data_IF_858437974979
#
_entry.id   IF_858437974979
#
_cell.length_a   1.000
_cell.length_b   1.000
_cell.length_c   1.000
_cell.angle_alpha   90.00
_cell.angle_beta   90.00
_cell.angle_gamma   90.00
#
_symmetry.space_group_name_H-M   'P 1'
#
loop_
_entity.id
_entity.type
_entity.pdbx_description
1 polymer ?
#
# COMPACT_ATOMS: atom_id res chain seq x y z
N UNK A 1 29.62 77.55 -20.47
CA UNK A 1 27.98 77.21 -20.82
C UNK A 1 27.47 76.01 -20.24
N UNK A 2 28.35 75.09 -20.77
CA UNK A 2 27.68 73.66 -20.59
C UNK A 2 28.13 72.92 -19.34
N UNK A 3 28.40 74.14 -17.99
CA UNK A 3 28.14 73.81 -16.57
C UNK A 3 27.19 74.47 -15.92
N UNK A 4 26.78 75.31 -16.96
CA UNK A 4 25.38 75.98 -16.50
C UNK A 4 24.12 74.94 -16.45
N UNK A 5 24.22 74.85 -17.89
CA UNK A 5 23.08 73.54 -18.61
C UNK A 5 23.53 72.28 -17.51
N UNK A 6 24.39 71.90 -17.12
CA UNK A 6 24.12 70.78 -16.15
C UNK A 6 23.86 70.71 -15.09
N UNK A 7 24.48 72.08 -14.26
CA UNK A 7 23.62 72.50 -12.93
C UNK A 7 22.32 72.39 -12.82
N UNK A 8 21.50 73.38 -13.97
CA UNK A 8 20.08 73.73 -14.38
C UNK A 8 19.21 72.54 -14.38
N UNK A 9 19.85 71.26 -15.05
CA UNK A 9 19.66 70.21 -15.75
C UNK A 9 19.61 69.35 -14.24
N UNK A 10 20.64 69.36 -13.13
CA UNK A 10 20.68 68.95 -12.00
C UNK A 10 19.42 68.88 -10.79
N UNK A 11 19.69 70.28 -11.18
CA UNK A 11 18.39 70.82 -10.40
C UNK A 11 17.11 70.46 -11.04
N UNK A 12 16.84 70.69 -11.72
CA UNK A 12 15.19 70.31 -12.40
C UNK A 12 15.09 68.14 -12.29
N UNK A 13 16.49 67.99 -11.84
CA UNK A 13 16.25 66.23 -12.46
C UNK A 13 16.99 65.72 -11.10
N UNK A 14 16.67 66.18 -9.97
CA UNK A 14 17.82 65.04 -9.37
C UNK A 14 18.31 63.81 -9.28
N UNK A 15 17.47 63.46 -10.00
CA UNK A 15 17.98 61.51 -10.13
C UNK A 15 19.13 61.57 -11.26
N UNK A 16 19.26 62.77 -12.04
CA UNK A 16 20.58 62.49 -12.67
C UNK A 16 21.75 62.60 -11.78
N UNK A 17 22.25 63.73 -10.40
CA UNK A 17 22.61 63.88 -9.99
C UNK A 17 23.70 62.82 -9.58
N UNK A 18 22.94 61.74 -8.79
CA UNK A 18 22.75 60.47 -8.38
C UNK A 18 23.19 59.19 -9.06
N UNK A 19 22.67 59.42 -10.46
CA UNK A 19 22.68 58.27 -11.43
C UNK A 19 21.33 57.50 -11.12
N UNK A 20 20.22 57.63 -10.11
CA UNK A 20 19.08 56.99 -9.91
C UNK A 20 18.22 56.27 -10.86
N UNK A 21 18.39 57.48 -12.11
CA UNK A 21 17.32 57.03 -13.22
C UNK A 21 17.64 55.79 -14.12
N UNK A 22 19.40 55.12 -13.98
CA UNK A 22 19.68 54.49 -14.60
C UNK A 22 20.03 53.32 -13.89
N UNK A 23 19.61 51.54 -14.09
CA UNK A 23 19.39 50.69 -13.71
C UNK A 23 21.05 49.93 -13.34
N UNK A 24 21.26 49.65 -12.10
CA UNK A 24 22.63 49.77 -11.68
C UNK A 24 22.87 48.30 -11.02
N UNK A 25 24.04 47.84 -11.56
CA UNK A 25 24.52 46.13 -10.01
C UNK A 25 24.59 46.90 -9.04
N UNK A 26 24.11 45.93 -8.42
CA UNK A 26 23.91 45.34 -7.00
C UNK A 26 24.78 43.43 -6.40
N UNK A 27 25.14 43.54 -5.94
CA UNK A 27 25.24 42.53 -5.09
C UNK A 27 24.30 41.92 -3.74
N UNK A 28 23.70 40.72 -3.42
CA UNK A 28 23.28 40.46 -2.40
C UNK A 28 24.23 39.92 -1.37
N UNK A 29 23.92 40.58 0.23
CA UNK A 29 24.61 40.38 1.21
C UNK A 29 24.16 40.00 2.42
N UNK A 30 22.81 39.94 1.82
CA UNK A 30 22.29 39.05 3.02
C UNK A 30 20.72 39.04 2.80
N UNK A 31 19.96 38.00 3.14
CA UNK A 31 18.75 37.79 3.33
C UNK A 31 18.32 38.70 4.28
N UNK A 32 16.90 39.56 4.30
CA UNK A 32 16.58 40.49 4.98
C UNK A 32 15.42 39.94 5.94
N UNK A 33 15.77 39.82 6.86
CA UNK A 33 14.92 39.44 8.01
C UNK A 33 13.47 38.10 7.96
N UNK A 34 14.51 36.89 7.32
CA UNK A 34 12.75 35.52 6.58
C UNK A 34 11.94 35.39 7.71
N UNK A 35 11.24 35.96 7.90
CA UNK A 35 10.13 35.74 8.89
C UNK A 35 9.04 34.48 8.98
N UNK A 36 8.76 33.77 10.01
CA UNK A 36 7.82 32.26 9.88
C UNK A 36 7.01 31.86 9.39
N UNK A 37 6.07 33.18 9.29
CA UNK A 37 4.89 32.97 8.82
C UNK A 37 4.58 34.26 8.08
N UNK A 38 2.92 33.95 7.20
CA UNK A 38 2.63 34.55 6.45
C UNK A 38 2.52 36.11 7.05
N UNK A 39 2.06 37.04 5.85
CA UNK A 39 1.78 38.19 6.45
C UNK A 39 1.71 39.09 4.78
N UNK A 40 0.87 40.64 5.20
CA UNK A 40 1.50 41.82 4.11
C UNK A 40 3.30 42.14 4.28
N UNK A 41 3.62 42.55 3.20
CA UNK A 41 4.75 42.96 2.30
C UNK A 41 4.07 44.42 2.38
N UNK A 42 5.10 45.40 2.92
CA UNK A 42 4.86 46.76 2.59
C UNK A 42 6.41 47.01 2.45
N UNK A 43 6.64 48.74 2.54
CA UNK A 43 7.36 49.42 2.84
C UNK A 43 8.14 49.72 4.03
N UNK A 44 7.62 49.58 4.94
CA UNK A 44 8.20 49.42 6.36
C UNK A 44 8.63 47.82 6.59
N UNK A 45 7.76 47.02 6.38
CA UNK A 45 7.88 45.52 6.47
C UNK A 45 8.04 44.87 5.20
N UNK A 46 9.15 44.52 4.89
CA UNK A 46 9.54 44.08 3.11
C UNK A 46 9.82 42.33 3.88
N UNK A 47 9.06 41.35 3.42
CA UNK A 47 9.06 40.04 3.25
C UNK A 47 10.03 39.04 2.63
N UNK A 48 10.06 39.56 1.28
CA UNK A 48 10.56 38.94 0.07
C UNK A 48 11.61 39.77 -0.27
N UNK A 49 12.49 40.44 0.57
CA UNK A 49 13.42 41.24 0.10
C UNK A 49 14.65 41.07 0.74
N UNK A 50 16.01 41.47 0.20
CA UNK A 50 17.63 40.94 0.50
C UNK A 50 18.23 42.54 0.66
N UNK A 51 19.18 42.49 1.52
CA UNK A 51 20.17 43.64 1.70
C UNK A 51 21.32 43.78 0.15
N UNK A 52 21.39 44.64 -0.21
CA UNK A 52 22.23 44.41 -1.31
C UNK A 52 23.39 46.16 -0.68
N UNK A 53 24.98 45.60 -1.56
CA UNK A 53 25.56 46.78 -1.90
C UNK A 53 25.51 47.12 -3.70
N UNK A 54 25.20 48.41 -3.63
CA UNK A 54 25.36 48.50 -4.89
C UNK A 54 26.97 48.94 -5.34
N UNK A 55 26.70 48.40 -7.00
CA UNK A 55 28.12 48.34 -7.63
C UNK A 55 28.50 49.44 -8.20
N UNK A 56 29.12 49.65 -8.59
CA UNK A 56 30.33 50.77 -9.50
C UNK A 56 30.57 50.33 -10.64
N UNK A 57 30.75 50.87 -11.88
CA UNK A 57 30.55 50.08 -13.27
C UNK A 57 32.13 49.47 -13.18
N UNK A 58 33.37 49.67 -12.74
CA UNK A 58 34.32 49.08 -12.44
C UNK A 58 33.78 47.32 -11.91
N UNK A 59 32.88 47.16 -11.55
CA UNK A 59 32.51 46.02 -10.38
C UNK A 59 32.78 46.27 -9.52
N UNK A 60 33.28 46.40 -8.48
CA UNK A 60 33.79 46.78 -6.92
C UNK A 60 32.09 48.11 -6.61
N UNK A 61 32.03 47.33 -4.83
CA UNK A 61 31.07 48.27 -4.49
C UNK A 61 31.37 49.85 -4.41
N UNK A 62 30.00 50.18 -4.60
CA UNK A 62 30.22 52.18 -4.86
C UNK A 62 30.50 52.36 -3.07
N UNK A 63 31.59 52.93 -3.20
CA UNK A 63 31.61 53.44 -1.36
C UNK A 63 31.11 54.53 -1.04
N UNK A 64 30.06 55.34 -1.75
CA UNK A 64 29.54 56.38 -1.77
C UNK A 64 27.53 56.31 -1.13
N UNK A 65 27.32 54.91 -1.56
CA UNK A 65 26.15 54.50 -0.79
C UNK A 65 26.44 53.51 0.03
N UNK A 66 25.27 53.15 1.05
CA UNK A 66 25.26 52.89 2.45
C UNK A 66 25.16 51.26 1.67
N UNK A 67 25.09 50.30 2.61
CA UNK A 67 24.10 48.87 2.31
C UNK A 67 22.76 49.08 2.28
N UNK A 68 22.09 49.01 1.67
CA UNK A 68 20.40 49.23 0.85
C UNK A 68 20.04 48.13 1.57
N UNK A 69 19.38 48.52 3.10
CA UNK A 69 18.58 47.10 3.79
C UNK A 69 17.22 46.86 3.18
N UNK A 70 16.85 45.75 2.99
CA UNK A 70 15.34 45.31 2.90
C UNK A 70 14.81 45.47 1.50
N UNK A 71 15.57 45.65 0.69
CA UNK A 71 14.95 45.78 -1.38
C UNK A 71 14.37 45.22 -1.09
N UNK A 72 12.94 44.85 -1.90
CA UNK A 72 11.98 43.74 -2.87
C UNK A 72 12.69 42.78 -3.75
N UNK A 73 12.55 41.80 -3.68
CA UNK A 73 13.19 41.11 -4.74
C UNK A 73 11.49 41.09 -5.64
N UNK A 74 12.01 40.40 -7.29
CA UNK A 74 10.85 40.73 -7.95
C UNK A 74 9.98 39.31 -7.85
N UNK A 75 8.86 39.05 -8.08
CA UNK A 75 8.37 38.34 -8.62
C UNK A 75 8.23 37.80 -9.66
N UNK A 76 8.76 36.21 -10.06
CA UNK A 76 8.37 35.96 -11.26
C UNK A 76 7.39 35.55 -11.87
N UNK A 77 6.29 35.13 -10.84
CA UNK A 77 4.91 34.97 -10.85
C UNK A 77 4.36 35.22 -9.56
N UNK A 78 3.74 35.82 -9.55
CA UNK A 78 2.55 36.33 -8.29
C UNK A 78 1.33 36.68 -8.24
N UNK A 79 1.37 36.92 -6.50
CA UNK A 79 -0.17 37.55 -6.08
C UNK A 79 -0.53 37.52 -4.70
N UNK A 80 -1.57 37.41 -4.32
CA UNK A 80 -1.72 37.09 -2.94
C UNK A 80 -1.89 35.46 -2.56
N UNK A 81 -0.79 35.57 -1.45
CA UNK A 81 -0.52 33.66 -1.11
C UNK A 81 -0.24 33.06 -2.27
N UNK A 82 0.21 33.18 -3.53
CA UNK A 82 0.46 32.58 -4.71
C UNK A 82 2.11 33.42 -5.67
N UNK A 83 2.38 32.25 -5.98
CA UNK A 83 3.98 32.17 -6.74
C UNK A 83 5.06 31.11 -6.85
N UNK A 84 6.07 31.83 -6.95
CA UNK A 84 7.50 30.84 -6.72
C UNK A 84 8.11 32.04 -6.31
N UNK A 85 8.58 31.31 -4.72
CA UNK A 85 9.41 32.40 -4.10
C UNK A 85 10.67 31.47 -4.01
N UNK A 86 12.18 31.88 -4.09
CA UNK A 86 13.27 31.45 -3.71
C UNK A 86 14.28 32.97 -3.78
N UNK A 87 14.70 32.53 -2.47
CA UNK A 87 16.28 33.55 -2.16
C UNK A 87 16.86 33.97 -2.78
N UNK A 88 17.79 34.48 -3.86
CA UNK A 88 19.49 34.67 -4.17
C UNK A 88 20.08 33.98 -2.42
N UNK A 89 21.07 33.46 -3.13
CA UNK A 89 22.12 33.08 -2.09
C UNK A 89 23.07 34.67 -2.12
N UNK A 90 23.57 34.61 -0.80
CA UNK A 90 24.81 35.91 -1.21
C UNK A 90 25.61 35.95 -1.62
N UNK A 91 25.99 37.08 -2.31
CA UNK A 91 26.69 37.33 -3.23
C UNK A 91 25.83 37.19 -4.78
N UNK A 92 24.89 36.47 -5.18
CA UNK A 92 24.18 36.93 -6.31
C UNK A 92 23.72 38.48 -6.75
N UNK A 93 24.47 38.36 -7.94
CA UNK A 93 24.50 39.68 -8.97
C UNK A 93 23.00 39.86 -8.89
N UNK A 94 22.42 41.34 -8.84
CA UNK A 94 21.04 41.76 -8.76
C UNK A 94 21.32 43.22 -9.98
N UNK A 95 19.38 43.43 -10.50
CA UNK A 95 19.86 44.79 -11.22
C UNK A 95 18.58 45.43 -10.32
N UNK A 96 19.30 46.35 -9.29
CA UNK A 96 18.56 47.62 -8.28
C UNK A 96 18.30 48.78 -9.15
N UNK A 97 17.00 49.28 -9.25
CA UNK A 97 16.21 50.33 -10.03
C UNK A 97 15.44 51.05 -8.66
N UNK A 98 15.69 52.52 -9.03
CA UNK A 98 14.76 53.52 -8.26
C UNK A 98 13.79 53.76 -8.58
N UNK A 99 12.31 53.26 -7.83
CA UNK A 99 11.07 53.99 -8.32
C UNK A 99 11.02 55.38 -8.74
N UNK A 100 10.42 55.98 -9.78
CA UNK A 100 10.64 57.61 -10.35
C UNK A 100 12.01 57.86 -9.99
N UNK A 101 13.20 57.62 -9.90
CA UNK A 101 14.52 58.34 -9.67
C UNK A 101 14.47 58.03 -8.10
N UNK A 102 13.23 57.88 -7.25
CA UNK A 102 13.77 58.25 -6.07
C UNK A 102 15.11 57.53 -5.17
N UNK A 103 15.72 57.93 -4.57
CA UNK A 103 16.97 57.29 -3.80
C UNK A 103 16.19 56.50 -2.81
N UNK A 104 15.14 56.33 -2.42
CA UNK A 104 14.37 55.93 -1.07
C UNK A 104 13.14 54.96 -1.12
N UNK A 105 12.86 54.43 -2.89
CA UNK A 105 12.31 53.78 -3.36
C UNK A 105 13.03 52.58 -4.20
N UNK A 106 14.19 51.85 -3.90
CA UNK A 106 14.93 51.20 -4.51
C UNK A 106 14.25 50.03 -4.39
N UNK A 107 14.21 48.96 -5.33
CA UNK A 107 13.89 47.41 -6.12
C UNK A 107 14.78 46.92 -6.38
N UNK A 108 14.44 45.39 -6.63
CA UNK A 108 15.12 45.03 -7.79
C UNK A 108 14.79 44.54 -8.83
N UNK A 109 14.89 44.97 -9.85
CA UNK A 109 14.38 44.56 -11.41
C UNK A 109 14.61 42.69 -11.75
N UNK A 110 15.48 42.72 -11.65
CA UNK A 110 16.26 41.62 -11.90
C UNK A 110 17.42 40.66 -11.23
N UNK A 111 17.42 39.21 -10.92
CA UNK A 111 18.31 38.11 -10.58
C UNK A 111 19.04 38.11 -11.32
N UNK A 112 20.80 38.42 -11.60
CA UNK A 112 21.90 37.96 -12.88
C UNK A 112 22.02 36.74 -12.28
N UNK A 113 21.83 35.85 -13.73
CA UNK A 113 22.89 33.91 -13.62
C UNK A 113 24.26 34.68 -13.51
N UNK A 114 24.79 35.46 -13.21
CA UNK A 114 26.68 35.98 -13.54
C UNK A 114 27.17 35.62 -12.28
N UNK A 115 28.21 34.52 -12.78
CA UNK A 115 29.04 34.11 -11.49
C UNK A 115 28.50 33.08 -10.60
N UNK A 116 26.48 32.37 -11.32
CA UNK A 116 26.81 31.23 -10.68
C UNK A 116 26.73 30.38 -11.75
N UNK A 117 26.46 28.79 -10.85
CA UNK A 117 26.42 27.35 -11.75
C UNK A 117 24.81 27.40 -11.80
N UNK A 118 24.60 27.23 -13.35
CA UNK A 118 23.42 27.34 -13.58
C UNK A 118 23.15 25.21 -13.71
N UNK A 119 21.41 24.77 -13.32
CA UNK A 119 20.81 23.67 -14.30
C UNK A 119 21.70 23.27 -15.49
N UNK A 120 21.91 22.10 -15.77
CA UNK A 120 21.70 21.33 -16.84
C UNK A 120 20.45 21.51 -17.47
N UNK A 121 19.71 22.53 -18.60
CA UNK A 121 18.50 22.75 -19.08
C UNK A 121 18.87 22.19 -20.93
N UNK A 122 18.92 21.03 -20.91
CA UNK A 122 18.47 20.64 -22.79
C UNK A 122 17.93 21.41 -23.50
N UNK A 123 17.60 21.73 -24.94
CA UNK A 123 16.89 22.52 -25.50
C UNK A 123 15.32 22.28 -25.64
N UNK A 124 14.18 22.89 -25.04
CA UNK A 124 12.56 22.00 -24.92
C UNK A 124 12.78 21.25 -23.12
N UNK A 125 13.78 21.35 -22.67
CA UNK A 125 13.37 21.00 -21.25
C UNK A 125 13.13 22.39 -20.48
N UNK A 126 12.44 22.25 -19.38
CA UNK A 126 11.98 22.72 -18.43
C UNK A 126 12.48 22.44 -16.81
N UNK A 127 13.65 22.85 -16.37
CA UNK A 127 13.28 22.19 -14.56
C UNK A 127 13.06 23.85 -13.94
N UNK A 128 12.61 22.74 -12.58
CA UNK A 128 12.32 23.55 -11.59
C UNK A 128 12.76 22.53 -10.17
N UNK A 129 14.33 23.42 -9.76
CA UNK A 129 15.45 22.86 -8.90
C UNK A 129 15.59 23.58 -7.81
N UNK A 130 16.35 22.04 -6.46
CA UNK A 130 17.23 22.89 -5.82
C UNK A 130 18.20 22.39 -5.84
N UNK A 131 18.87 20.97 -6.36
CA UNK A 131 20.25 20.58 -6.75
C UNK A 131 19.81 19.71 -7.97
N UNK A 132 20.57 18.96 -8.32
CA UNK A 132 20.90 17.99 -9.41
C UNK A 132 19.60 16.80 -8.82
N UNK A 133 19.77 16.27 -7.71
CA UNK A 133 19.26 15.00 -6.72
C UNK A 133 17.75 15.83 -6.15
N UNK A 134 17.38 17.20 -6.77
CA UNK A 134 16.44 17.32 -6.25
C UNK A 134 15.90 18.72 -7.11
N UNK A 135 14.53 17.97 -8.16
CA UNK A 135 14.25 18.58 -9.05
C UNK A 135 12.77 17.96 -9.56
N UNK A 136 12.07 19.00 -10.23
CA UNK A 136 10.60 18.73 -11.50
C UNK A 136 10.93 19.31 -12.63
N UNK A 137 11.17 18.12 -13.71
CA UNK A 137 11.60 18.26 -14.86
C UNK A 137 10.51 18.35 -15.56
N UNK A 138 10.23 18.56 -17.26
CA UNK A 138 9.96 18.75 -18.13
C UNK A 138 11.12 18.11 -19.17
N UNK A 139 10.89 17.27 -19.84
CA UNK A 139 11.65 16.88 -21.06
C UNK A 139 10.64 17.47 -22.03
N UNK A 140 11.49 17.64 -23.30
CA UNK A 140 11.21 18.00 -24.58
C UNK A 140 10.03 16.97 -25.52
N UNK A 141 9.24 15.88 -24.99
CA UNK A 141 8.60 15.31 -24.90
C UNK A 141 7.40 15.29 -24.48
N UNK A 142 7.62 16.00 -23.45
CA UNK A 142 6.54 16.26 -22.24
C UNK A 142 6.60 15.33 -20.95
N UNK A 143 7.46 14.59 -20.92
CA UNK A 143 7.60 13.58 -20.16
C UNK A 143 7.82 14.33 -18.59
N UNK A 144 7.35 13.86 -17.71
CA UNK A 144 7.33 14.55 -16.27
C UNK A 144 8.33 13.48 -15.48
N UNK A 145 9.13 14.60 -14.12
CA UNK A 145 10.32 13.90 -13.33
C UNK A 145 9.45 14.27 -12.15
N UNK A 146 9.48 14.21 -10.87
CA UNK A 146 9.98 14.25 -9.41
C UNK A 146 10.64 13.57 -8.93
N UNK A 147 11.83 14.06 -8.78
CA UNK A 147 13.13 13.42 -7.95
C UNK A 147 13.34 14.37 -7.02
N UNK A 148 13.58 13.27 -5.53
CA UNK A 148 14.52 14.02 -4.65
C UNK A 148 15.03 12.53 -3.70
N UNK A 149 16.24 13.52 -3.23
CA UNK A 149 17.37 12.62 -2.05
C UNK A 149 16.50 12.41 -0.86
N UNK A 150 16.51 13.91 -0.83
CA UNK A 150 14.93 13.56 0.66
C UNK A 150 13.48 12.62 0.49
N UNK A 151 12.64 13.58 1.34
CA UNK A 151 11.05 13.23 1.55
C UNK A 151 9.66 13.79 0.77
N UNK A 152 9.51 12.71 -0.02
CA UNK A 152 8.00 13.69 -0.19
C UNK A 152 7.19 13.07 0.75
N UNK A 153 6.60 14.20 1.00
CA UNK A 153 4.98 14.28 2.00
C UNK A 153 4.26 15.25 0.99
N UNK A 154 3.13 14.06 0.53
CA UNK A 154 1.86 14.98 0.10
C UNK A 154 0.81 15.17 1.20
N UNK A 155 0.17 15.97 1.17
CA UNK A 155 -1.17 16.32 2.16
C UNK A 155 -2.06 17.09 1.29
N UNK A 156 -3.37 15.91 1.65
CA UNK A 156 -4.87 16.75 0.65
C UNK A 156 -6.08 16.19 1.51
N UNK A 157 -6.96 16.61 1.24
CA UNK A 157 -8.55 16.43 1.34
C UNK A 157 -8.70 15.28 0.66
N UNK A 158 -8.14 15.19 -0.66
CA UNK A 158 -8.60 13.92 -1.30
C UNK A 158 -7.16 13.90 -2.53
N UNK A 159 -7.02 12.76 -3.01
CA UNK A 159 -6.20 12.48 -4.20
C UNK A 159 -6.68 11.39 -5.30
N UNK A 160 -6.85 11.91 -6.18
CA UNK A 160 -7.09 11.11 -7.15
C UNK A 160 -5.84 10.72 -8.09
N UNK A 161 -5.60 9.42 -8.64
CA UNK A 161 -4.64 9.04 -9.53
C UNK A 161 -5.72 8.58 -10.49
N UNK A 162 -5.29 8.61 -12.09
CA UNK A 162 -5.48 8.24 -13.40
C UNK A 162 -4.60 8.16 -13.99
N UNK A 163 -4.60 6.44 -14.32
CA UNK A 163 -3.66 6.40 -15.49
C UNK A 163 -3.68 4.74 -16.17
N UNK A 164 -3.35 4.61 -17.34
CA UNK A 164 -3.75 3.50 -17.95
C UNK A 164 -3.00 2.44 -17.52
N UNK A 165 -1.86 2.36 -16.90
CA UNK A 165 -0.70 1.81 -16.34
C UNK A 165 -0.10 2.55 -14.88
N UNK A 166 -0.06 1.86 -13.99
CA UNK A 166 0.69 2.02 -12.61
C UNK A 166 1.90 0.97 -12.22
N UNK A 167 3.32 1.09 -11.98
CA UNK A 167 3.71 -0.38 -12.08
C UNK A 167 4.50 0.69 -10.61
N UNK A 168 4.57 0.14 -9.36
CA UNK A 168 4.86 0.78 -7.85
C UNK A 168 6.13 -0.53 -7.87
N UNK A 169 7.00 0.19 -7.42
CA UNK A 169 8.58 -0.67 -6.90
C UNK A 169 9.22 0.27 -5.37
N UNK A 170 8.92 -0.85 -4.44
CA UNK A 170 9.43 -0.70 -2.47
C UNK A 170 10.38 -1.59 -2.15
N UNK A 171 11.14 -0.53 -1.27
CA UNK A 171 11.70 -1.92 -1.17
C UNK A 171 10.95 -2.04 0.22
N UNK A 172 10.42 -1.54 1.15
CA UNK A 172 8.92 -1.72 2.23
C UNK A 172 8.12 -0.98 1.94
N UNK A 173 6.63 -1.26 1.95
CA UNK A 173 5.78 -1.09 1.88
C UNK A 173 4.81 -0.84 3.76
N UNK A 174 4.06 0.38 3.61
CA UNK A 174 3.30 0.06 4.93
C UNK A 174 2.05 0.75 4.36
N UNK A 175 1.04 0.71 4.66
CA UNK A 175 -0.34 0.87 4.46
C UNK A 175 -1.54 0.87 5.22
N UNK A 176 -1.95 1.94 5.97
CA UNK A 176 -2.52 2.16 7.21
C UNK A 176 -3.96 3.06 6.76
N UNK A 177 -4.94 2.25 7.00
CA UNK A 177 -6.44 2.99 6.23
C UNK A 177 -6.93 3.29 7.74
N UNK A 178 -7.40 4.11 8.64
CA UNK A 178 -8.03 4.17 9.50
C UNK A 178 -9.65 3.99 9.69
N UNK A 179 -10.10 3.81 8.07
CA UNK A 179 -11.42 3.62 8.19
C UNK A 179 -11.66 2.23 6.85
N UNK A 180 -12.45 2.78 6.12
CA UNK A 180 -12.81 1.88 4.55
C UNK A 180 -11.74 1.02 3.54
N UNK A 181 -11.24 0.61 3.54
CA UNK A 181 -10.34 0.04 2.30
C UNK A 181 -10.61 -1.07 1.05
N UNK A 182 -11.44 -0.34 -0.07
CA UNK A 182 -11.98 -1.20 -1.22
C UNK A 182 -11.23 -1.24 -2.42
N UNK A 183 -11.20 -2.51 -2.94
CA UNK A 183 -10.51 -2.74 -4.25
C UNK A 183 -11.02 -3.62 -5.14
N UNK A 184 -11.35 -3.36 -6.08
CA UNK A 184 -12.55 -3.70 -7.23
C UNK A 184 -11.36 -4.27 -8.37
N UNK A 185 -11.28 -5.23 -8.69
CA UNK A 185 -10.11 -5.91 -9.63
C UNK A 185 -11.28 -6.61 -10.92
N UNK A 186 -11.13 -5.69 -12.08
CA UNK A 186 -12.47 -5.78 -12.90
C UNK A 186 -11.52 -7.60 -13.84
N UNK A 187 -10.57 -7.57 -14.13
CA UNK A 187 -9.91 -8.78 -14.22
C UNK A 187 -9.31 -9.35 -13.06
N UNK A 188 -7.68 -10.49 -13.14
CA UNK A 188 -7.31 -11.09 -12.02
C UNK A 188 -6.76 -10.27 -11.21
N UNK A 189 -7.21 -10.61 -9.87
CA UNK A 189 -5.58 -10.54 -8.88
C UNK A 189 -5.02 -11.53 -8.51
N UNK A 190 -3.67 -11.19 -8.37
CA UNK A 190 -2.84 -12.11 -7.88
C UNK A 190 -1.73 -11.94 -6.20
N UNK A 191 -1.86 -12.19 -5.68
CA UNK A 191 -1.22 -11.70 -4.56
C UNK A 191 0.17 -13.41 -4.20
N UNK A 192 1.19 -12.96 -4.17
CA UNK A 192 2.41 -13.41 -3.72
C UNK A 192 3.49 -13.20 -2.47
N UNK A 193 3.63 -13.78 -1.85
CA UNK A 193 4.53 -13.84 -0.82
C UNK A 193 5.39 -14.79 -0.79
N UNK A 194 6.85 -14.85 -0.95
CA UNK A 194 7.71 -15.76 -0.94
C UNK A 194 8.03 -16.46 0.72
N UNK A 195 7.97 -15.32 1.24
CA UNK A 195 7.74 -15.84 3.20
C UNK A 195 6.47 -16.39 3.49
N UNK A 196 5.81 -15.47 4.12
CA UNK A 196 4.17 -15.80 4.50
C UNK A 196 2.96 -15.02 4.00
N UNK A 197 1.64 -15.42 4.25
CA UNK A 197 1.08 -14.40 3.74
C UNK A 197 0.01 -14.30 5.00
N UNK A 198 -0.51 -13.39 5.66
CA UNK A 198 -1.06 -13.54 6.84
C UNK A 198 -2.56 -12.83 6.58
N UNK A 199 -3.34 -13.03 6.85
CA UNK A 199 -4.91 -12.86 6.75
C UNK A 199 -5.06 -12.74 8.20
N UNK A 200 -5.69 -11.66 9.04
CA UNK A 200 -5.80 -11.74 10.40
C UNK A 200 -6.92 -10.74 10.19
N UNK A 201 -8.37 -11.30 10.90
CA UNK A 201 -9.42 -10.39 11.20
C UNK A 201 -9.93 -10.45 12.83
N UNK A 202 -10.52 -9.27 13.32
CA UNK A 202 -10.93 -9.19 14.66
C UNK A 202 -11.99 -9.50 14.97
N UNK A 203 -12.90 -9.80 13.53
CA UNK A 203 -14.54 -9.98 13.19
C UNK A 203 -14.63 -11.12 12.83
N UNK A 204 -15.46 -11.16 11.46
CA UNK A 204 -15.78 -12.14 10.62
C UNK A 204 -14.62 -11.70 9.19
N UNK A 205 -14.44 -12.83 8.82
CA UNK A 205 -13.75 -12.76 7.62
C UNK A 205 -14.49 -14.20 6.84
N UNK A 206 -14.68 -13.44 5.19
CA UNK A 206 -15.74 -14.56 4.18
C UNK A 206 -14.91 -14.76 3.29
N UNK A 207 -14.89 -15.76 2.51
CA UNK A 207 -14.10 -16.13 1.43
C UNK A 207 -15.00 -16.86 0.56
N UNK A 208 -15.32 -16.36 -0.50
CA UNK A 208 -16.20 -17.04 -1.59
C UNK A 208 -15.84 -17.34 -3.00
N UNK A 209 -16.22 -18.41 -3.16
CA UNK A 209 -15.79 -18.04 -5.04
C UNK A 209 -17.13 -18.65 -5.63
N UNK A 210 -17.37 -18.24 -6.72
CA UNK A 210 -18.79 -18.57 -7.77
C UNK A 210 -18.52 -20.20 -8.42
N UNK A 211 -16.99 -20.50 -8.33
CA UNK A 211 -17.16 -21.13 -9.45
C UNK A 211 -15.20 -21.95 -8.45
N UNK A 212 -14.74 -22.59 -8.57
CA UNK A 212 -14.07 -23.32 -7.65
C UNK A 212 -13.41 -22.18 -6.49
N UNK A 213 -12.86 -23.20 -5.25
CA UNK A 213 -12.09 -22.78 -4.41
C UNK A 213 -11.26 -23.78 -3.94
N UNK A 214 -10.07 -23.85 -3.93
CA UNK A 214 -8.80 -24.44 -4.00
C UNK A 214 -8.34 -24.39 -2.53
N UNK A 215 -7.82 -25.06 -1.55
CA UNK A 215 -6.73 -24.82 -0.64
C UNK A 215 -5.97 -26.06 -0.47
N UNK A 216 -5.15 -25.50 -0.77
CA UNK A 216 -3.72 -26.63 -0.79
C UNK A 216 -2.05 -26.26 0.22
N UNK A 217 -1.70 -27.00 1.02
CA UNK A 217 -0.60 -27.28 1.66
C UNK A 217 0.09 -28.74 1.37
N UNK A 218 1.39 -28.41 1.49
CA UNK A 218 2.11 -29.71 1.73
C UNK A 218 2.59 -29.80 2.85
N UNK A 219 2.54 -29.59 3.85
CA UNK A 219 2.29 -30.08 5.31
C UNK A 219 1.06 -30.42 5.86
N UNK A 220 0.86 -29.24 7.09
CA UNK A 220 -0.52 -29.33 7.52
C UNK A 220 -1.40 -28.10 7.26
N UNK A 221 -2.89 -28.78 7.27
CA UNK A 221 -3.76 -27.93 7.30
C UNK A 221 -4.50 -28.19 8.78
N UNK A 222 -4.21 -27.45 9.74
CA UNK A 222 -4.82 -27.23 10.72
C UNK A 222 -6.08 -25.96 10.63
N UNK A 223 -7.19 -26.84 11.01
CA UNK A 223 -8.86 -26.53 11.19
C UNK A 223 -9.14 -25.84 12.81
N UNK A 224 -9.11 -25.17 13.06
CA UNK A 224 -9.85 -25.46 14.79
C UNK A 224 -10.99 -24.45 14.57
N UNK A 225 -12.33 -24.85 15.26
CA UNK A 225 -13.92 -24.14 15.50
C UNK A 225 -13.47 -24.50 16.91
N UNK A 226 -14.26 -23.30 17.27
CA UNK A 226 -14.64 -23.14 18.77
C UNK A 226 -16.14 -23.61 19.60
N UNK A 227 -17.11 -23.48 18.48
CA UNK A 227 -18.73 -24.05 18.83
C UNK A 227 -18.89 -24.88 17.49
N UNK A 228 -19.04 -24.48 16.80
CA UNK A 228 -19.71 -25.53 15.22
C UNK A 228 -19.28 -25.57 14.36
N UNK A 229 -18.76 -26.35 13.94
CA UNK A 229 -18.31 -26.79 12.35
C UNK A 229 -19.73 -26.87 11.07
N UNK A 230 -19.76 -26.36 10.60
CA UNK A 230 -21.05 -26.48 9.49
C UNK A 230 -20.59 -27.03 8.47
N UNK A 231 -20.22 -28.07 7.68
CA UNK A 231 -20.53 -28.08 6.53
C UNK A 231 -21.59 -28.91 5.48
N UNK A 232 -21.96 -28.40 4.53
CA UNK A 232 -22.81 -28.72 3.45
C UNK A 232 -22.63 -28.85 2.37
N UNK A 233 -22.57 -30.22 1.73
CA UNK A 233 -22.06 -30.50 -0.02
C UNK A 233 -23.38 -31.37 -0.64
N UNK A 234 -23.59 -30.37 -1.71
CA UNK A 234 -24.98 -30.38 -2.73
C UNK A 234 -24.81 -32.02 -3.28
N UNK A 235 -23.48 -32.47 -3.47
CA UNK A 235 -22.95 -33.24 -4.07
C UNK A 235 -21.98 -34.58 -2.86
N UNK A 236 -21.11 -35.04 -3.78
CA UNK A 236 -20.64 -35.90 -2.75
C UNK A 236 -19.70 -35.27 -1.60
N UNK A 237 -19.26 -35.88 -1.35
CA UNK A 237 -17.88 -35.55 -0.27
C UNK A 237 -17.03 -36.93 -0.28
N UNK A 238 -15.91 -36.62 -0.59
CA UNK A 238 -14.68 -37.62 -0.79
C UNK A 238 -13.77 -37.27 0.20
N UNK A 239 -13.90 -38.35 0.93
CA UNK A 239 -12.65 -38.17 2.42
C UNK A 239 -11.72 -39.30 1.69
N UNK A 240 -10.00 -39.06 1.48
CA UNK A 240 -9.25 -39.85 1.39
C UNK A 240 -8.48 -40.15 2.15
N UNK A 241 -8.17 -40.79 2.97
CA UNK A 241 -6.62 -41.02 4.32
C UNK A 241 -6.19 -42.01 4.39
N UNK A 242 -4.97 -41.72 3.82
CA UNK A 242 -3.81 -42.71 4.12
C UNK A 242 -3.61 -43.65 5.47
N UNK A 243 -3.46 -42.62 6.04
CA UNK A 243 -3.15 -42.94 7.62
C UNK A 243 -4.39 -43.16 8.31
N UNK A 244 -4.36 -42.54 9.92
CA UNK A 244 -5.49 -42.69 10.58
C UNK A 244 -6.98 -41.75 10.26
N UNK A 245 -7.92 -42.25 10.34
CA UNK A 245 -9.21 -41.16 10.86
C UNK A 245 -9.74 -41.72 12.22
N UNK A 246 -9.28 -40.29 13.15
CA UNK A 246 -9.79 -40.84 14.40
C UNK A 246 -11.02 -39.73 14.31
N UNK A 247 -12.46 -40.11 14.73
CA UNK A 247 -13.30 -39.47 15.16
C UNK A 247 -13.96 -39.94 16.96
N UNK A 248 -13.86 -38.68 17.74
CA UNK A 248 -13.98 -38.80 18.94
C UNK A 248 -15.21 -37.81 19.24
N UNK A 249 -16.39 -37.93 19.58
CA UNK A 249 -17.34 -37.58 20.35
C UNK A 249 -17.39 -38.03 21.63
N UNK A 250 -18.24 -36.70 22.34
CA UNK A 250 -18.00 -36.75 24.22
C UNK A 250 -19.04 -37.13 24.40
N UNK A 251 -20.69 -37.39 23.38
CA UNK A 251 -22.07 -37.12 23.62
C UNK A 251 -22.25 -38.11 22.70
N UNK A 252 -22.18 -38.12 21.52
CA UNK A 252 -22.22 -39.33 20.34
C UNK A 252 -21.99 -38.82 18.77
N UNK A 253 -22.05 -40.18 18.21
CA UNK A 253 -21.66 -40.00 16.97
C UNK A 253 -23.20 -40.17 16.06
N UNK A 254 -23.63 -39.91 15.51
CA UNK A 254 -24.40 -40.20 14.56
C UNK A 254 -24.36 -39.91 12.97
N UNK A 255 -24.45 -41.66 12.11
CA UNK A 255 -24.08 -41.56 11.05
C UNK A 255 -25.23 -42.09 10.66
N UNK A 256 -26.00 -41.28 9.63
CA UNK A 256 -27.37 -41.62 8.67
C UNK A 256 -27.15 -41.75 7.45
N UNK A 257 -27.52 -43.22 6.70
CA UNK A 257 -27.79 -42.82 5.43
C UNK A 257 -28.55 -44.07 4.92
N UNK A 258 -29.44 -44.10 4.21
CA UNK A 258 -30.62 -45.14 3.81
C UNK A 258 -29.66 -46.23 3.60
N UNK A 259 -27.98 -46.48 2.92
CA UNK A 259 -26.69 -47.81 2.94
C UNK A 259 -25.97 -47.00 3.94
N UNK A 260 -25.55 -47.75 5.04
CA UNK A 260 -24.28 -47.48 5.40
C UNK A 260 -23.13 -48.79 4.95
N UNK A 261 -22.30 -48.21 4.78
CA UNK A 261 -20.86 -49.11 5.02
C UNK A 261 -19.87 -48.99 5.74
N UNK A 262 -19.50 -50.02 6.65
CA UNK A 262 -19.00 -50.14 7.64
C UNK A 262 -18.03 -51.11 8.15
N UNK A 263 -16.66 -51.18 7.69
CA UNK A 263 -15.57 -52.41 7.76
C UNK A 263 -14.94 -52.10 6.37
N UNK A 264 -14.21 -53.22 5.91
CA UNK A 264 -13.35 -53.10 4.77
C UNK A 264 -14.25 -53.08 3.48
N UNK A 265 -13.18 -53.04 2.19
CA UNK A 265 -14.11 -53.27 0.75
C UNK A 265 -15.10 -54.29 1.04
N UNK A 266 -14.72 -55.54 1.58
CA UNK A 266 -15.45 -56.67 0.83
C UNK A 266 -16.07 -57.02 2.48
N UNK A 267 -15.84 -56.72 3.51
CA UNK A 267 -16.98 -56.93 4.91
C UNK A 267 -17.26 -55.41 5.34
N UNK A 268 -18.42 -55.88 5.38
CA UNK A 268 -19.46 -55.01 5.84
C UNK A 268 -20.40 -55.36 7.07
N UNK A 269 -19.70 -54.92 8.64
CA UNK A 269 -20.24 -55.31 9.78
C UNK A 269 -21.55 -55.29 10.00
N UNK A 270 -22.30 -54.29 9.20
CA UNK A 270 -23.62 -54.49 9.03
C UNK A 270 -24.35 -55.22 8.36
N UNK A 271 -23.64 -55.84 7.42
CA UNK A 271 -24.25 -57.02 6.67
C UNK A 271 -24.17 -58.33 7.93
N UNK A 272 -22.73 -58.33 8.09
CA UNK A 272 -22.29 -59.71 8.91
C UNK A 272 -23.57 -59.60 10.52
N UNK A 273 -23.92 -58.43 10.63
CA UNK A 273 -25.16 -58.12 11.84
C UNK A 273 -26.50 -58.90 10.89
N UNK A 274 -26.94 -58.13 9.96
CA UNK A 274 -27.91 -58.66 9.65
C UNK A 274 -28.34 -60.20 9.53
N UNK A 275 -26.78 -60.99 8.74
CA UNK A 275 -26.76 -62.52 8.90
C UNK A 275 -27.20 -63.17 10.23
N UNK A 276 -26.37 -62.61 11.15
CA UNK A 276 -26.65 -63.11 12.40
C UNK A 276 -27.82 -62.96 12.97
N UNK A 277 -28.52 -61.93 12.52
CA UNK A 277 -30.21 -61.99 13.19
C UNK A 277 -31.17 -62.89 12.21
N UNK A 278 -30.54 -63.27 11.22
CA UNK A 278 -31.41 -64.45 10.25
C UNK A 278 -30.79 -65.58 10.68
N UNK A 279 -29.34 -66.19 11.32
CA UNK A 279 -28.87 -67.34 11.89
C UNK A 279 -30.18 -67.33 13.43
N UNK A 280 -29.74 -66.42 14.02
CA UNK A 280 -30.16 -66.42 15.40
C UNK A 280 -32.20 -66.79 14.82
N UNK A 281 -32.45 -66.43 14.38
CA UNK A 281 -34.13 -66.77 13.70
C UNK A 281 -34.41 -68.44 13.25
N UNK A 282 -33.37 -68.56 12.52
CA UNK A 282 -33.34 -70.33 11.75
C UNK A 282 -32.64 -70.78 13.26
N UNK A 283 -31.65 -70.93 14.14
CA UNK A 283 -32.11 -71.41 15.32
C UNK A 283 -32.76 -71.23 16.18
N UNK A 284 -33.83 -70.46 16.66
CA UNK A 284 -34.65 -70.70 17.10
C UNK A 284 -35.96 -71.31 16.81
N UNK A 285 -36.30 -71.60 15.71
CA UNK A 285 -37.01 -71.96 14.63
C UNK A 285 -36.69 -73.78 14.98
N UNK A 286 -35.54 -73.72 15.03
CA UNK A 286 -35.02 -75.88 15.01
C UNK A 286 -35.22 -76.08 16.32
N UNK A 287 -35.17 -75.10 17.43
CA UNK A 287 -34.63 -74.98 18.65
C UNK A 287 -36.28 -75.27 19.41
N UNK A 288 -37.64 -75.01 18.67
CA UNK A 288 -39.07 -74.88 18.72
C UNK A 288 -38.91 -76.47 18.44
N UNK A 289 -38.53 -77.00 17.42
CA UNK A 289 -39.01 -78.11 16.70
C UNK A 289 -38.07 -79.37 17.30
N UNK A 290 -37.32 -79.15 18.97
CA UNK A 290 -36.26 -79.88 18.99
C UNK A 290 -36.79 -81.47 19.67
N UNK A 291 -36.36 -82.49 19.88
CA UNK A 291 -36.97 -83.66 20.18
C UNK A 291 -35.84 -84.56 20.82
N UNK A 292 -36.05 -85.48 21.61
CA UNK A 292 -35.14 -86.62 21.94
C UNK A 292 -35.99 -87.87 22.12
N UNK A 293 -35.23 -88.35 21.54
CA UNK A 293 -36.07 -90.36 21.49
C UNK A 293 -34.99 -90.69 22.90
N UNK A 294 -35.46 -92.22 23.37
CA UNK A 294 -35.08 -92.81 25.03
C UNK A 294 -33.81 -92.85 24.39
N UNK A 295 -33.15 -92.11 25.07
CA UNK A 295 -31.19 -92.63 25.52
C UNK A 295 -30.71 -91.68 24.13
N UNK A 296 -31.23 -91.14 23.39
CA UNK A 296 -30.19 -90.67 22.10
C UNK A 296 -30.14 -89.13 22.10
N UNK A 297 -28.77 -88.54 21.61
CA UNK A 297 -28.94 -87.18 20.47
C UNK A 297 -30.42 -86.62 19.70
N UNK A 298 -30.79 -85.42 20.38
CA UNK A 298 -31.38 -84.52 19.71
C UNK A 298 -31.27 -85.28 17.65
N UNK A 299 -32.75 -85.17 17.51
CA UNK A 299 -33.08 -85.74 15.95
C UNK A 299 -32.46 -84.42 15.56
N UNK A 300 -31.91 -83.90 15.34
CA UNK A 300 -31.41 -82.65 14.91
C UNK A 300 -30.34 -82.01 14.94
N UNK A 301 -29.33 -82.82 15.91
CA UNK A 301 -27.93 -81.73 16.09
C UNK A 301 -27.13 -81.62 14.94
N UNK A 302 -27.12 -82.37 13.76
CA UNK A 302 -26.66 -81.54 12.66
C UNK A 302 -26.90 -80.36 11.89
N UNK A 303 -28.03 -79.92 12.22
CA UNK A 303 -28.43 -78.67 12.12
C UNK A 303 -27.92 -77.16 13.04
N UNK A 304 -27.77 -77.72 14.22
CA UNK A 304 -26.88 -76.80 15.48
C UNK A 304 -25.71 -76.99 14.92
N UNK A 305 -24.54 -78.19 14.58
CA UNK A 305 -23.52 -78.19 14.01
C UNK A 305 -23.06 -76.95 12.80
N UNK A 306 -24.19 -77.27 11.87
CA UNK A 306 -23.81 -76.01 10.81
C UNK A 306 -24.09 -74.65 11.21
N UNK A 307 -24.79 -74.55 11.97
CA UNK A 307 -25.54 -73.38 12.50
C UNK A 307 -23.96 -72.53 13.17
N UNK A 308 -23.38 -73.63 14.64
CA UNK A 308 -21.99 -73.16 14.48
C UNK A 308 -20.70 -72.95 13.84
N UNK A 309 -20.99 -73.59 12.35
CA UNK A 309 -20.14 -73.32 11.69
C UNK A 309 -20.02 -71.61 10.65
N UNK A 310 -21.57 -71.65 10.69
CA UNK A 310 -22.21 -70.18 9.95
C UNK A 310 -21.67 -69.33 10.96
N UNK A 311 -21.87 -69.19 12.04
CA UNK A 311 -21.03 -68.11 13.22
C UNK A 311 -19.84 -68.21 13.27
N UNK A 312 -19.05 -69.31 13.27
CA UNK A 312 -17.65 -69.20 13.02
C UNK A 312 -17.08 -68.77 12.04
N UNK A 313 -17.59 -68.53 10.74
CA UNK A 313 -17.31 -67.92 9.43
C UNK A 313 -17.93 -66.56 9.43
N UNK A 314 -18.99 -66.36 10.08
CA UNK A 314 -18.81 -64.38 10.66
C UNK A 314 -17.85 -63.84 11.44
N UNK A 315 -17.69 -64.88 12.42
CA UNK A 315 -16.35 -63.98 13.39
C UNK A 315 -15.00 -64.06 12.51
N UNK A 316 -14.78 -64.88 11.53
CA UNK A 316 -13.78 -64.72 11.24
C UNK A 316 -13.89 -63.46 10.43
N UNK A 317 -14.84 -63.57 9.56
CA UNK A 317 -15.04 -61.63 8.51
C UNK A 317 -14.48 -60.85 9.17
N UNK A 318 -15.05 -60.63 10.76
CA UNK A 318 -14.90 -59.84 11.22
C UNK A 318 -13.47 -59.50 12.08
N UNK A 319 -13.39 -60.55 12.33
CA UNK A 319 -11.61 -60.58 13.16
C UNK A 319 -10.60 -59.85 12.29
N UNK A 320 -10.73 -60.09 10.66
CA UNK A 320 -9.72 -59.24 9.68
C UNK A 320 -9.73 -57.16 9.67
N UNK A 321 -11.39 -57.08 10.20
CA UNK A 321 -11.45 -55.97 10.61
C UNK A 321 -11.94 -54.86 11.69
N UNK A 322 -11.31 -55.85 12.83
CA UNK A 322 -11.57 -55.72 14.03
C UNK A 322 -9.91 -55.16 14.62
N UNK A 323 -9.59 -54.08 15.28
CA UNK A 323 -8.65 -53.51 15.72
C UNK A 323 -8.49 -54.31 17.18
#
# INVERSE_FOLDING_TARGET
MDDAIRRSVERQFPELTGGYHLPRFARVVAVADARAGAGICDDFRPRYAVDIEVMGPDGEPDSKLPILAGVPLPLPTGGEEMGIYAFPEEGTQVVVCFAYGLPNKPYIQTILPHGLSMPSVPKGDQVWQHSEACQQRVDADGNWLRQTDGKILDKAIEREVEAMGNTERFQSQTRTVDDHSTESVGGIKTLVALGALKLLSGGSASLAAVDDLHQVTVRDLNLVVGQKHNTTVGGDMEERIEGLRKSVAAVSQRLVAPKTWLGSEEVNVLQVLCDLLCLVQQMNTQLALHTHGQKLPPTNALEFESNFYSASLMVDKLEVIAL
#
